data_IF_748097839132
#
_entry.id   IF_748097839132
#
_cell.length_a   1.000
_cell.length_b   1.000
_cell.length_c   1.000
_cell.angle_alpha   90.00
_cell.angle_beta   90.00
_cell.angle_gamma   90.00
#
_symmetry.space_group_name_H-M   'P 1'
#
loop_
_entity.id
_entity.type
_entity.pdbx_description
1 polymer ?
#
# COMPACT_ATOMS: atom_id res chain seq x y z
N UNK A 1 -17.23 28.91 2.39
CA UNK A 1 -17.39 27.90 1.63
C UNK A 1 -18.39 27.47 1.62
N UNK A 2 -19.30 28.01 0.36
CA UNK A 2 -20.94 27.31 -0.18
C UNK A 2 -20.70 26.16 0.59
N UNK A 3 -21.88 25.41 1.27
CA UNK A 3 -21.95 24.12 1.59
C UNK A 3 -22.16 23.04 0.83
N UNK A 4 -22.99 23.35 -0.41
CA UNK A 4 -23.36 22.74 -1.61
C UNK A 4 -21.92 21.97 -2.35
N UNK A 5 -21.20 22.16 -2.11
CA UNK A 5 -19.68 22.17 -3.04
C UNK A 5 -18.79 20.76 -2.19
N UNK A 6 -18.98 20.93 -0.88
CA UNK A 6 -18.61 20.04 -0.59
C UNK A 6 -18.44 18.54 -0.83
N UNK A 7 -19.36 17.78 -1.00
CA UNK A 7 -19.76 16.81 -1.68
C UNK A 7 -19.23 16.20 -2.48
N UNK A 8 -19.21 17.35 -3.63
CA UNK A 8 -18.56 17.16 -4.93
C UNK A 8 -17.40 17.34 -5.12
N UNK A 9 -16.61 18.57 -4.19
CA UNK A 9 -15.31 18.01 -3.83
C UNK A 9 -14.35 16.68 -3.47
N UNK A 10 -14.89 16.11 -2.47
CA UNK A 10 -14.64 15.21 -1.90
C UNK A 10 -15.00 13.91 -3.08
N UNK A 11 -16.15 13.94 -3.27
CA UNK A 11 -16.58 13.42 -4.60
C UNK A 11 -14.82 12.49 -5.83
N UNK A 12 -14.47 14.08 -6.28
CA UNK A 12 -13.49 14.10 -7.10
C UNK A 12 -12.74 13.96 -6.92
N UNK A 13 -11.91 14.36 -5.60
CA UNK A 13 -10.84 14.04 -4.69
C UNK A 13 -10.72 12.35 -4.44
N UNK A 14 -12.00 11.75 -3.94
CA UNK A 14 -11.99 10.11 -4.10
C UNK A 14 -11.52 9.36 -5.58
N UNK A 15 -12.60 10.06 -6.55
CA UNK A 15 -12.31 9.31 -7.43
C UNK A 15 -10.78 9.47 -7.93
N UNK A 16 -10.23 10.39 -8.29
CA UNK A 16 -9.10 10.71 -8.28
C UNK A 16 -7.98 9.85 -7.58
N UNK A 17 -8.46 9.22 -6.25
CA UNK A 17 -7.55 8.70 -5.12
C UNK A 17 -7.93 7.14 -5.68
N UNK A 18 -9.13 6.73 -6.29
CA UNK A 18 -9.26 5.42 -7.24
C UNK A 18 -8.37 5.16 -8.28
N UNK A 19 -8.69 6.31 -9.25
CA UNK A 19 -7.77 6.56 -10.27
C UNK A 19 -6.21 6.11 -9.79
N UNK A 20 -5.42 6.82 -8.93
CA UNK A 20 -4.39 6.68 -8.33
C UNK A 20 -3.53 5.12 -7.92
N UNK A 21 -4.43 4.61 -6.79
CA UNK A 21 -4.46 3.32 -6.64
C UNK A 21 -4.55 1.91 -7.86
N UNK A 22 -5.56 2.54 -8.64
CA UNK A 22 -5.89 1.80 -9.69
C UNK A 22 -4.17 1.71 -10.65
N UNK A 23 -3.89 2.69 -10.89
CA UNK A 23 -2.45 2.93 -11.34
C UNK A 23 -1.37 2.17 -11.15
N UNK A 24 -1.36 2.08 -9.72
CA UNK A 24 -0.26 1.66 -9.00
C UNK A 24 -0.24 0.05 -9.02
N UNK A 25 -1.36 -0.51 -9.08
CA UNK A 25 -1.86 -2.21 -9.64
C UNK A 25 -1.55 -2.33 -10.88
N UNK A 26 -1.78 -1.71 -11.88
CA UNK A 26 -2.20 -2.36 -13.12
C UNK A 26 -1.18 -3.15 -13.67
N UNK A 27 0.00 -2.86 -13.58
CA UNK A 27 1.11 -3.73 -14.05
C UNK A 27 1.24 -5.11 -13.33
N UNK A 28 0.45 -5.14 -12.05
CA UNK A 28 0.54 -6.39 -11.18
C UNK A 28 -0.59 -7.33 -11.99
N UNK A 29 -1.16 -6.96 -12.41
CA UNK A 29 -2.63 -7.65 -13.72
C UNK A 29 -1.72 -7.61 -14.73
N UNK A 30 -0.96 -7.00 -15.32
CA UNK A 30 -0.32 -7.22 -16.38
C UNK A 30 0.99 -7.84 -16.49
N UNK A 31 1.59 -8.62 -15.72
CA UNK A 31 2.75 -8.92 -15.72
C UNK A 31 3.25 -9.76 -16.32
N UNK A 32 2.64 -10.97 -16.67
CA UNK A 32 2.24 -12.11 -17.99
C UNK A 32 2.30 -11.86 -18.83
N UNK A 33 1.72 -11.24 -19.48
CA UNK A 33 1.99 -11.05 -20.79
C UNK A 33 3.32 -9.80 -21.23
N UNK A 34 3.29 -8.58 -20.39
CA UNK A 34 4.73 -8.29 -20.61
C UNK A 34 6.22 -8.92 -20.60
N UNK A 35 5.77 -9.92 -19.59
CA UNK A 35 7.27 -10.86 -19.37
C UNK A 35 7.53 -11.52 -20.72
N UNK A 36 6.18 -12.03 -21.09
CA UNK A 36 6.21 -13.08 -22.39
C UNK A 36 6.81 -12.54 -23.72
N UNK A 37 6.37 -10.99 -23.70
CA UNK A 37 6.85 -10.25 -24.75
C UNK A 37 8.31 -10.01 -25.03
N UNK A 38 8.25 -9.20 -23.73
CA UNK A 38 9.80 -8.42 -23.73
C UNK A 38 10.42 -9.66 -22.82
N UNK A 39 10.46 -11.02 -22.87
CA UNK A 39 11.31 -12.07 -22.41
C UNK A 39 11.82 -11.90 -20.86
N UNK A 40 10.84 -11.07 -19.94
CA UNK A 40 11.37 -10.80 -18.75
C UNK A 40 11.95 -12.01 -17.80
N UNK A 41 13.02 -11.52 -17.21
CA UNK A 41 13.21 -12.20 -15.48
C UNK A 41 12.12 -11.88 -14.74
N UNK A 42 11.66 -12.49 -13.27
CA UNK A 42 10.43 -12.17 -12.54
C UNK A 42 11.78 -11.10 -11.65
N UNK A 43 13.20 -11.08 -11.39
CA UNK A 43 14.10 -10.22 -10.93
C UNK A 43 13.37 -8.60 -11.68
N UNK A 44 13.72 -9.00 -13.13
CA UNK A 44 13.33 -7.47 -13.88
C UNK A 44 11.30 -7.11 -13.17
N UNK A 45 10.78 -7.82 -13.19
CA UNK A 45 9.28 -7.81 -13.00
C UNK A 45 9.31 -6.85 -11.70
N UNK A 46 9.94 -7.42 -10.71
CA UNK A 46 10.55 -7.51 -9.43
C UNK A 46 10.65 -5.61 -9.33
N UNK A 47 11.73 -5.36 -10.49
CA UNK A 47 12.37 -4.50 -10.64
C UNK A 47 11.03 -3.54 -10.93
N UNK A 48 10.01 -3.61 -11.82
CA UNK A 48 9.08 -2.55 -12.36
C UNK A 48 8.31 -2.18 -11.16
N UNK A 49 7.89 -3.47 -9.79
CA UNK A 49 7.47 -2.41 -9.05
C UNK A 49 8.12 -2.03 -7.89
N UNK A 50 9.68 -2.42 -7.58
CA UNK A 50 10.07 -1.65 -6.81
C UNK A 50 10.68 -0.29 -6.67
N UNK A 51 11.49 -0.41 -8.29
CA UNK A 51 12.25 1.26 -8.36
C UNK A 51 10.91 2.05 -7.90
N UNK A 52 10.27 2.28 -9.08
CA UNK A 52 9.14 3.71 -8.66
C UNK A 52 8.40 3.82 -7.54
N UNK A 53 8.32 2.71 -6.08
CA UNK A 53 8.07 2.72 -5.04
C UNK A 53 9.22 3.76 -4.18
N UNK A 54 10.28 3.53 -4.57
CA UNK A 54 11.57 4.29 -4.26
C UNK A 54 11.41 5.71 -4.40
N UNK A 55 11.47 5.61 -5.80
CA UNK A 55 11.38 7.02 -6.32
C UNK A 55 9.61 8.22 -6.01
N UNK A 56 8.43 6.91 -6.13
CA UNK A 56 7.83 7.97 -5.18
C UNK A 56 8.20 8.35 -3.28
N UNK A 57 8.28 7.64 -2.88
CA UNK A 57 8.85 7.86 -1.56
C UNK A 57 10.09 9.15 -1.41
N UNK A 58 10.92 9.17 -2.45
CA UNK A 58 11.42 10.40 -2.19
C UNK A 58 10.97 11.43 -3.03
N UNK A 59 10.13 11.42 -3.97
CA UNK A 59 9.26 12.33 -4.77
C UNK A 59 8.49 13.35 -3.70
N UNK A 60 8.05 12.65 -2.93
CA UNK A 60 7.00 12.52 -2.09
C UNK A 60 7.35 13.80 -1.25
N UNK A 61 8.51 14.20 -0.25
CA UNK A 61 9.14 15.00 0.36
C UNK A 61 9.07 16.17 -0.62
N UNK A 62 9.29 16.98 -1.92
CA UNK A 62 9.50 18.22 -2.48
C UNK A 62 8.26 18.09 -3.15
N UNK A 63 7.32 17.19 -3.26
CA UNK A 63 5.74 17.45 -3.87
C UNK A 63 4.81 17.89 -2.83
N UNK A 64 5.51 17.31 -1.21
CA UNK A 64 4.50 17.89 0.03
C UNK A 64 4.81 18.94 0.08
N UNK A 65 6.27 20.04 0.13
CA UNK A 65 6.60 21.35 0.27
C UNK A 65 5.39 22.09 -1.16
N UNK A 66 5.78 21.38 -1.98
CA UNK A 66 4.85 22.37 -2.82
C UNK A 66 3.50 22.13 -2.41
N UNK A 67 2.88 21.14 -1.92
CA UNK A 67 1.13 21.09 -1.97
C UNK A 67 0.91 22.49 -0.94
N UNK A 68 2.24 22.38 0.11
CA UNK A 68 2.27 23.09 1.35
C UNK A 68 2.17 25.19 1.06
N UNK A 69 3.33 25.07 -0.28
CA UNK A 69 3.41 26.99 -0.75
C UNK A 69 2.57 26.66 -1.73
N UNK A 70 2.08 26.51 -2.67
CA UNK A 70 1.72 26.28 -4.05
C UNK A 70 0.13 26.01 -3.78
N UNK A 71 -0.67 26.22 -5.16
CA UNK A 71 -2.16 25.64 -5.41
C UNK A 71 -2.55 23.87 -5.70
N UNK A 72 -2.56 23.16 -4.25
CA UNK A 72 -2.72 22.12 -4.24
C UNK A 72 -4.05 21.34 -5.81
N UNK A 73 -4.76 22.35 -6.12
CA UNK A 73 -5.53 22.13 -7.36
C UNK A 73 -4.59 21.92 -8.48
N UNK A 74 -3.73 23.18 -8.67
CA UNK A 74 -3.13 23.01 -9.67
C UNK A 74 -1.53 21.73 -9.90
N UNK A 75 -1.17 21.60 -8.86
CA UNK A 75 -0.18 20.31 -8.47
C UNK A 75 -0.77 18.80 -8.57
N UNK A 76 -2.20 18.68 -8.05
CA UNK A 76 -2.81 17.68 -8.31
C UNK A 76 -3.34 17.66 -9.64
N UNK A 77 -3.89 18.25 -10.26
CA UNK A 77 -4.47 18.29 -12.13
C UNK A 77 -3.05 17.66 -12.79
N UNK A 78 -1.87 18.40 -12.08
CA UNK A 78 -0.40 18.48 -13.05
C UNK A 78 -0.37 16.99 -12.70
N UNK A 79 -0.33 16.40 -11.78
CA UNK A 79 0.01 15.04 -10.87
C UNK A 79 -0.75 13.72 -12.08
N UNK A 80 -1.58 14.57 -11.78
CA UNK A 80 -2.77 13.67 -12.80
C UNK A 80 -2.35 13.46 -14.15
N UNK A 81 -2.05 14.65 -14.82
CA UNK A 81 -1.85 14.93 -16.13
C UNK A 81 -0.61 14.03 -16.41
N UNK A 82 0.31 14.13 -15.42
CA UNK A 82 1.63 13.42 -15.97
C UNK A 82 1.47 11.96 -15.82
N UNK A 83 1.06 11.48 -14.43
CA UNK A 83 1.11 9.87 -14.51
C UNK A 83 -0.01 9.40 -15.40
N UNK A 84 -0.95 10.06 -15.75
CA UNK A 84 -2.22 9.43 -16.66
C UNK A 84 -1.49 9.03 -18.40
N UNK A 85 -0.88 10.35 -18.77
CA UNK A 85 -0.22 10.49 -19.50
C UNK A 85 0.78 9.39 -19.96
N UNK A 86 1.66 8.87 -18.76
CA UNK A 86 2.86 8.04 -18.92
C UNK A 86 2.36 6.38 -19.11
N UNK A 87 0.93 6.65 -17.97
CA UNK A 87 0.30 5.29 -18.21
C UNK A 87 -0.30 5.12 -19.79
N UNK A 88 -0.74 5.58 -19.85
CA UNK A 88 -1.18 6.04 -21.42
C UNK A 88 -0.16 5.43 -22.62
N UNK A 89 0.82 6.73 -22.99
CA UNK A 89 1.71 6.63 -23.30
C UNK A 89 2.66 5.00 -23.17
N UNK A 90 2.33 4.11 -22.23
CA UNK A 90 2.86 2.87 -21.54
C UNK A 90 2.61 2.15 -22.69
N UNK A 91 1.67 2.01 -23.14
CA UNK A 91 1.37 1.13 -24.52
C UNK A 91 1.64 1.11 -25.35
N UNK A 92 2.40 2.53 -25.59
CA UNK A 92 3.23 2.54 -26.73
C UNK A 92 5.11 2.04 -26.54
N UNK A 93 5.43 1.62 -25.67
CA UNK A 93 6.45 1.26 -25.53
C UNK A 93 7.03 -0.13 -25.96
N UNK A 94 8.03 -0.03 -26.51
CA UNK A 94 8.94 -1.04 -27.34
C UNK A 94 9.58 -2.15 -27.04
N UNK A 95 10.43 -1.76 -25.53
CA UNK A 95 11.01 -2.28 -24.49
C UNK A 95 10.98 -2.32 -23.36
N UNK A 96 11.37 -3.02 -22.47
CA UNK A 96 11.75 -2.90 -21.02
C UNK A 96 11.96 -1.79 -20.53
N UNK A 97 13.25 -1.01 -20.95
CA UNK A 97 13.63 -0.12 -20.15
C UNK A 97 12.79 1.24 -20.31
N UNK A 98 12.13 1.47 -21.98
CA UNK A 98 10.81 2.94 -21.58
C UNK A 98 10.06 2.15 -20.84
N UNK A 99 9.72 1.04 -20.77
CA UNK A 99 8.07 0.46 -20.13
C UNK A 99 8.66 1.23 -18.39
N UNK A 100 10.09 0.47 -18.05
CA UNK A 100 10.32 0.95 -16.43
C UNK A 100 10.19 2.61 -16.48
N UNK A 101 11.53 3.38 -16.82
CA UNK A 101 10.87 4.70 -17.29
C UNK A 101 10.00 5.38 -17.08
N UNK A 102 8.86 5.04 -18.03
CA UNK A 102 7.47 5.06 -18.14
C UNK A 102 6.69 5.11 -16.47
N UNK A 103 6.80 3.91 -16.03
CA UNK A 103 6.30 3.74 -14.02
C UNK A 103 7.34 4.87 -13.50
N UNK A 104 8.41 4.75 -13.84
CA UNK A 104 9.61 5.80 -12.90
C UNK A 104 8.56 7.00 -12.47
N UNK A 105 8.24 7.54 -14.11
CA UNK A 105 7.56 9.19 -14.12
C UNK A 105 6.03 8.96 -13.85
N UNK A 106 5.55 7.67 -13.68
CA UNK A 106 4.24 7.87 -12.87
C UNK A 106 4.06 7.80 -11.52
N UNK A 107 4.89 7.66 -11.23
CA UNK A 107 5.14 7.22 -9.48
C UNK A 107 5.82 8.44 -8.93
N UNK A 108 6.54 9.71 -9.61
CA UNK A 108 6.60 11.05 -9.77
C UNK A 108 5.65 11.47 -9.07
N UNK A 109 4.05 11.57 -10.67
CA UNK A 109 3.54 12.00 -10.74
C UNK A 109 2.54 11.94 -9.51
N UNK A 110 2.22 10.79 -9.38
CA UNK A 110 1.63 10.08 -8.28
C UNK A 110 2.21 10.83 -6.74
N UNK A 111 2.90 11.00 -6.67
CA UNK A 111 3.53 11.15 -5.30
C UNK A 111 3.02 12.41 -4.83
N UNK A 112 2.49 13.27 -5.55
CA UNK A 112 1.58 14.24 -5.49
C UNK A 112 0.12 14.35 -4.88
N UNK A 113 -0.38 13.02 -5.51
CA UNK A 113 -2.30 12.97 -4.60
C UNK A 113 -2.28 13.11 -3.41
N UNK A 114 -1.62 12.28 -2.59
CA UNK A 114 -1.94 12.01 -1.11
C UNK A 114 -1.61 13.44 -0.04
N UNK A 115 -0.33 13.85 -0.32
CA UNK A 115 -0.33 15.75 0.02
C UNK A 115 -1.34 16.40 -0.22
N UNK A 116 -1.37 16.76 -1.27
CA UNK A 116 -2.28 17.56 -1.96
C UNK A 116 -3.76 17.19 -1.64
N UNK A 117 -4.31 16.32 -1.86
CA UNK A 117 -5.49 15.81 -1.43
C UNK A 117 -5.91 16.01 -0.14
N UNK A 118 -4.99 15.00 0.90
CA UNK A 118 -5.17 15.01 2.59
C UNK A 118 -4.92 16.12 3.03
N UNK A 119 -4.20 17.42 2.35
CA UNK A 119 -4.51 18.72 2.73
C UNK A 119 -5.52 19.61 2.60
N UNK A 120 -6.29 19.36 1.11
CA UNK A 120 -7.02 19.86 0.45
C UNK A 120 -8.93 19.73 1.86
N UNK A 121 -8.33 18.46 1.81
CA UNK A 121 -9.75 17.49 2.60
C UNK A 121 -9.79 18.47 3.97
N UNK A 122 -8.75 18.55 4.16
CA UNK A 122 -8.17 18.80 6.08
C UNK A 122 -8.81 20.15 6.02
N UNK A 123 -8.42 21.11 4.67
CA UNK A 123 -8.76 22.72 4.88
C UNK A 123 -10.66 22.70 4.15
N UNK A 124 -11.31 21.74 3.77
CA UNK A 124 -12.80 21.80 3.45
C UNK A 124 -13.23 21.71 4.20
N UNK A 125 -12.79 20.72 5.03
CA UNK A 125 -14.22 19.93 6.03
C UNK A 125 -13.77 19.98 7.82
N UNK A 126 -14.58 20.81 8.81
CA UNK A 126 -14.11 21.11 10.62
C UNK A 126 -13.64 20.06 10.72
N UNK A 127 -13.04 19.94 12.08
CA UNK A 127 -12.34 18.99 12.80
C UNK A 127 -13.30 17.64 12.67
N UNK A 128 -14.37 17.76 13.14
CA UNK A 128 -15.83 17.14 13.60
C UNK A 128 -16.48 16.19 12.63
N UNK A 129 -15.74 16.21 11.34
CA UNK A 129 -16.35 15.21 10.04
C UNK A 129 -15.32 15.54 9.23
N UNK A 130 -13.78 15.82 9.64
CA UNK A 130 -12.52 15.56 8.71
C UNK A 130 -12.37 14.15 8.60
N UNK A 131 -12.66 13.46 9.80
CA UNK A 131 -11.87 12.15 10.07
C UNK A 131 -13.04 11.14 8.96
N UNK A 132 -14.60 11.75 9.13
CA UNK A 132 -14.98 10.67 8.00
C UNK A 132 -14.95 11.14 6.70
N UNK A 133 -14.41 12.24 6.67
CA UNK A 133 -13.80 12.31 5.06
C UNK A 133 -12.99 12.10 4.34
N UNK A 134 -12.13 11.82 5.54
CA UNK A 134 -10.35 11.11 5.13
C UNK A 134 -10.72 9.71 4.79
N UNK A 135 -11.90 9.11 5.77
CA UNK A 135 -12.15 7.81 5.82
C UNK A 135 -12.63 7.66 4.31
N UNK A 136 -13.58 8.34 4.03
CA UNK A 136 -14.07 7.95 2.87
C UNK A 136 -13.27 7.90 1.52
N UNK A 137 -12.19 9.18 1.78
CA UNK A 137 -11.09 9.21 0.39
C UNK A 137 -10.10 8.01 0.45
N UNK A 138 -9.92 7.76 1.93
CA UNK A 138 -9.14 6.52 1.91
C UNK A 138 -9.46 5.04 0.87
N UNK A 139 -11.01 4.77 1.36
CA UNK A 139 -11.36 3.77 0.64
C UNK A 139 -11.10 3.65 -0.75
N UNK A 140 -10.93 4.84 -1.40
CA UNK A 140 -10.46 4.87 -2.66
C UNK A 140 -8.89 3.78 -3.18
N UNK A 141 -8.45 3.29 -2.27
CA UNK A 141 -7.28 2.43 -1.71
C UNK A 141 -7.62 1.00 -2.04
N UNK A 142 -8.07 0.33 -1.26
CA UNK A 142 -8.99 -0.93 -1.73
C UNK A 142 -9.86 -1.00 -3.43
N UNK A 143 -10.42 0.25 -3.56
CA UNK A 143 -11.22 0.13 -4.44
C UNK A 143 -10.65 -0.21 -5.65
N UNK A 144 -9.16 1.15 -5.60
CA UNK A 144 -8.86 1.61 -7.20
C UNK A 144 -7.91 0.29 -7.56
N UNK A 145 -7.13 -0.60 -6.54
CA UNK A 145 -6.72 -1.94 -6.32
C UNK A 145 -7.47 -2.53 -6.95
N UNK A 146 -8.81 -3.24 -6.14
CA UNK A 146 -9.85 -4.25 -6.61
C UNK A 146 -10.12 -3.60 -8.43
N UNK A 147 -10.93 -2.56 -8.98
CA UNK A 147 -10.76 -2.17 -10.09
C UNK A 147 -9.44 -2.56 -11.17
N UNK A 148 -8.51 -2.14 -10.81
CA UNK A 148 -7.48 -2.45 -11.47
C UNK A 148 -6.95 -3.98 -11.96
N UNK A 149 -6.85 -4.49 -11.53
CA UNK A 149 -7.06 -6.23 -10.94
C UNK A 149 -8.25 -6.87 -12.44
N UNK A 150 -9.39 -6.00 -11.76
CA UNK A 150 -10.65 -6.41 -12.67
C UNK A 150 -10.73 -6.57 -13.29
N UNK A 151 -10.55 -4.89 -14.09
CA UNK A 151 -10.47 -4.69 -15.55
C UNK A 151 -9.27 -4.86 -16.49
N UNK A 152 -7.94 -4.46 -15.48
CA UNK A 152 -6.89 -4.57 -16.54
C UNK A 152 -6.50 -6.02 -16.58
N UNK A 153 -6.60 -7.28 -16.60
CA UNK A 153 -6.80 -8.64 -16.19
C UNK A 153 -7.39 -9.30 -18.05
N UNK A 154 -8.88 -8.19 -17.52
CA UNK A 154 -10.01 -9.14 -18.31
C UNK A 154 -9.52 -8.21 -20.29
N UNK A 155 -8.85 -6.76 -19.67
CA UNK A 155 -9.26 -6.20 -20.61
C UNK A 155 -7.69 -6.37 -21.80
N UNK A 156 -6.56 -6.68 -20.91
CA UNK A 156 -5.35 -6.94 -21.54
C UNK A 156 -5.72 -9.00 -22.23
N UNK A 157 -6.78 -9.65 -22.24
CA UNK A 157 -6.80 -10.33 -22.46
C UNK A 157 -7.51 -10.41 -24.19
N UNK A 158 -8.47 -9.34 -24.07
CA UNK A 158 -9.53 -9.07 -25.27
C UNK A 158 -8.50 -8.05 -26.34
N UNK A 159 -7.76 -7.27 -25.79
CA UNK A 159 -7.15 -6.28 -26.24
C UNK A 159 -5.71 -5.97 -26.29
N UNK A 160 -4.87 -7.26 -25.18
CA UNK A 160 -3.37 -6.73 -24.98
C UNK A 160 -3.61 -6.09 -23.89
N UNK A 161 -1.95 -6.22 -23.23
CA UNK A 161 -1.71 -4.84 -22.14
C UNK A 161 -1.43 -3.80 -22.93
N UNK A 162 -0.95 -4.04 -23.77
CA UNK A 162 -1.14 -2.29 -24.37
C UNK A 162 -2.23 -1.37 -24.48
N UNK A 163 -2.83 -1.73 -24.86
CA UNK A 163 -4.73 -1.40 -24.68
C UNK A 163 -5.31 -1.19 -23.18
N UNK A 164 -4.67 -2.04 -22.65
CA UNK A 164 -5.61 -2.33 -21.16
C UNK A 164 -4.53 -0.87 -19.99
N UNK A 165 -3.66 -0.54 -20.54
CA UNK A 165 -2.75 0.76 -20.02
C UNK A 165 -3.37 1.71 -20.65
N UNK A 166 -3.55 2.12 -21.99
CA UNK A 166 -4.85 2.88 -22.02
C UNK A 166 -6.17 3.02 -21.58
N UNK A 167 -6.61 2.44 -21.38
CA UNK A 167 -7.96 1.83 -20.75
C UNK A 167 -7.69 2.37 -19.00
N UNK A 168 -6.73 2.21 -18.86
CA UNK A 168 -6.36 2.70 -17.21
C UNK A 168 -6.07 4.30 -17.50
N UNK A 169 -5.52 4.75 -18.37
CA UNK A 169 -5.49 6.67 -18.32
C UNK A 169 -6.56 7.27 -18.71
N UNK A 170 -7.94 6.57 -19.76
CA UNK A 170 -8.93 7.24 -20.00
C UNK A 170 -9.69 7.95 -18.66
N UNK A 171 -9.91 7.63 -17.47
CA UNK A 171 -10.60 8.67 -16.54
C UNK A 171 -10.14 9.85 -16.32
N UNK A 172 -8.54 9.74 -16.82
CA UNK A 172 -8.34 11.32 -16.13
C UNK A 172 -8.60 12.52 -17.48
N UNK A 173 -8.86 12.04 -18.55
CA UNK A 173 -9.27 13.13 -19.11
C UNK A 173 -10.65 13.60 -18.53
N UNK A 174 -11.70 13.09 -17.52
CA UNK A 174 -12.68 13.61 -16.96
C UNK A 174 -11.97 13.92 -15.75
N UNK A 175 -11.38 13.35 -14.96
CA UNK A 175 -10.57 13.61 -13.50
C UNK A 175 -10.54 15.08 -13.85
N UNK A 176 -9.03 15.25 -14.96
CA UNK A 176 -8.60 16.59 -15.12
C UNK A 176 -9.34 18.30 -14.68
N UNK A 177 -10.09 18.24 -15.95
CA UNK A 177 -10.80 18.86 -15.89
C UNK A 177 -12.46 19.45 -14.64
N UNK A 178 -12.53 18.01 -14.04
CA UNK A 178 -13.63 18.07 -12.71
C UNK A 178 -12.42 18.97 -11.89
N UNK A 179 -11.21 18.19 -11.35
CA UNK A 179 -10.43 18.94 -10.70
C UNK A 179 -10.51 20.07 -10.80
N UNK A 180 -10.05 21.13 -11.83
CA UNK A 180 -9.77 22.25 -11.77
C UNK A 180 -11.16 23.16 -12.33
N UNK A 181 -12.18 22.32 -12.11
CA UNK A 181 -13.70 23.74 -11.56
C UNK A 181 -14.06 23.18 -10.37
N UNK A 182 -12.84 22.48 -9.43
CA UNK A 182 -13.06 22.89 -7.95
C UNK A 182 -12.79 24.43 -7.61
N UNK A 183 -13.37 24.75 -6.15
CA UNK A 183 -13.04 25.88 -5.89
C UNK A 183 -11.94 25.12 -4.36
N UNK A 184 -10.61 25.72 -4.82
CA UNK A 184 -9.69 25.31 -3.50
C UNK A 184 -10.15 26.03 -2.62
N UNK A 185 -10.26 25.78 -1.16
CA UNK A 185 -9.97 26.41 -0.36
C UNK A 185 -9.00 26.97 0.12
N UNK A 186 -8.99 28.15 1.18
CA UNK A 186 -8.08 28.93 1.67
C UNK A 186 -7.54 27.74 2.80
N UNK A 187 -5.91 28.34 2.97
CA UNK A 187 -5.54 27.28 3.94
C UNK A 187 -5.94 27.45 5.70
N UNK A 188 -6.32 26.54 6.43
CA UNK A 188 -6.48 26.70 7.38
C UNK A 188 -8.57 27.09 7.53
N UNK A 189 -8.56 27.02 6.50
CA UNK A 189 -10.72 27.71 6.24
C UNK A 189 -11.46 27.06 7.22
N UNK A 190 -11.29 25.49 7.51
CA UNK A 190 -12.06 24.99 8.57
C UNK A 190 -11.43 25.16 10.12
N UNK A 191 -10.47 26.04 10.31
CA UNK A 191 -9.89 26.18 11.46
C UNK A 191 -10.62 27.54 12.53
N UNK A 192 -11.22 26.86 13.39
CA UNK A 192 -12.00 27.90 14.11
C UNK A 192 -11.01 28.47 15.03
N UNK A 193 -10.11 28.15 15.24
CA UNK A 193 -8.98 28.20 16.52
C UNK A 193 -7.16 28.25 15.97
N UNK A 194 -6.56 29.35 15.63
CA UNK A 194 -4.90 29.50 15.47
C UNK A 194 -5.01 28.26 16.75
N UNK A 195 -3.43 27.36 16.22
CA UNK A 195 -3.21 26.54 17.82
C UNK A 195 -2.49 27.77 18.25
N UNK A 196 -2.51 28.29 19.76
CA UNK A 196 -1.75 28.48 20.11
C UNK A 196 -0.41 28.16 19.98
N UNK A 197 0.67 28.78 19.87
CA UNK A 197 2.35 28.79 20.02
C UNK A 197 2.80 27.39 20.23
N UNK A 198 3.10 26.67 19.02
CA UNK A 198 3.79 25.55 18.59
C UNK A 198 4.60 25.32 19.82
N UNK A 199 4.28 24.61 20.71
CA UNK A 199 5.33 24.44 21.50
C UNK A 199 6.55 23.80 20.18
N UNK A 200 7.81 23.71 20.59
CA UNK A 200 8.58 22.83 19.64
C UNK A 200 9.01 21.41 19.22
N UNK A 201 8.14 20.93 18.30
CA UNK A 201 7.89 19.36 18.21
C UNK A 201 9.70 18.60 19.00
N UNK A 202 9.13 17.74 19.47
CA UNK A 202 10.34 17.27 20.21
C UNK A 202 10.95 16.36 19.16
N UNK A 203 12.46 16.35 19.26
CA UNK A 203 13.15 16.33 18.00
C UNK A 203 13.15 14.67 17.29
N UNK A 204 13.17 14.88 16.11
CA UNK A 204 12.95 13.31 15.31
C UNK A 204 13.74 11.85 16.70
N UNK A 205 14.81 12.11 16.68
CA UNK A 205 15.49 10.91 18.01
C UNK A 205 14.95 10.64 18.26
N UNK A 206 13.85 11.14 19.95
CA UNK A 206 12.82 11.23 20.70
C UNK A 206 12.00 10.00 20.44
N UNK A 207 11.56 9.99 18.79
CA UNK A 207 10.30 8.74 18.58
C UNK A 207 11.45 7.34 18.58
N UNK A 208 12.53 7.52 18.17
CA UNK A 208 13.63 6.20 18.02
C UNK A 208 14.06 5.60 19.09
N UNK A 209 13.99 6.29 20.57
CA UNK A 209 14.60 5.77 21.39
C UNK A 209 12.97 5.17 22.27
N UNK A 210 11.59 5.43 21.63
CA UNK A 210 10.52 4.52 22.16
C UNK A 210 10.83 2.39 21.34
N UNK A 211 10.85 1.81 22.52
CA UNK A 211 10.99 0.48 22.16
C UNK A 211 10.27 -0.45 21.17
N UNK A 212 9.41 0.01 21.59
CA UNK A 212 7.57 -0.48 20.79
C UNK A 212 7.46 0.15 19.17
N UNK A 213 8.61 1.10 19.02
CA UNK A 213 8.72 1.85 17.47
C UNK A 213 9.59 0.68 16.61
N UNK A 214 10.98 0.41 16.89
CA UNK A 214 11.25 -0.82 15.98
C UNK A 214 10.50 -1.60 16.17
N UNK A 215 10.29 -2.39 17.00
CA UNK A 215 9.14 -3.41 16.51
C UNK A 215 8.03 -3.10 15.65
N UNK A 216 7.68 -2.13 15.59
CA UNK A 216 6.65 -0.87 14.74
C UNK A 216 6.95 -1.22 13.36
N UNK A 217 8.19 -0.44 13.09
CA UNK A 217 9.09 -0.66 12.11
C UNK A 217 9.33 -1.68 11.04
N UNK A 218 10.24 -2.62 12.36
CA UNK A 218 10.51 -3.77 11.02
C UNK A 218 9.01 -5.27 11.25
N UNK A 219 7.75 -4.62 11.76
CA UNK A 219 6.59 -5.57 11.73
C UNK A 219 5.91 -4.69 10.38
N UNK A 220 6.05 -3.42 10.04
CA UNK A 220 5.74 -2.48 8.94
C UNK A 220 6.67 -3.04 7.84
N UNK A 221 7.56 -2.94 7.85
CA UNK A 221 8.38 -3.86 6.81
C UNK A 221 8.10 -5.33 6.34
N UNK A 222 8.00 -6.11 7.35
CA UNK A 222 7.56 -7.59 6.86
C UNK A 222 6.04 -7.45 6.52
N UNK A 223 5.06 -7.06 6.70
CA UNK A 223 3.75 -6.77 6.17
C UNK A 223 4.07 -5.82 4.78
N UNK A 224 4.20 -5.03 4.57
CA UNK A 224 4.45 -4.25 3.48
C UNK A 224 4.95 -5.60 2.19
N UNK A 225 6.38 -5.81 2.83
CA UNK A 225 6.87 -7.38 1.76
C UNK A 225 5.71 -7.56 1.40
N UNK A 226 4.99 -8.68 2.68
CA UNK A 226 4.17 -9.87 1.87
C UNK A 226 3.00 -9.01 0.42
N UNK A 227 2.47 -8.09 1.58
CA UNK A 227 1.36 -7.36 0.31
C UNK A 227 1.77 -7.03 -1.18
N UNK A 228 2.89 -6.54 -0.87
CA UNK A 228 3.77 -5.69 -2.81
C UNK A 228 4.16 -7.34 -3.29
N UNK A 229 4.47 -7.92 -2.64
CA UNK A 229 5.10 -9.07 -2.95
C UNK A 229 3.55 -10.32 -3.78
N UNK A 230 2.80 -10.25 -2.75
CA UNK A 230 1.61 -10.77 -3.26
C UNK A 230 0.51 -9.87 -4.73
N UNK A 231 0.67 -8.66 -4.40
CA UNK A 231 -0.08 -7.82 -5.17
C UNK A 231 1.01 -8.00 -6.52
N UNK A 232 1.81 -8.10 -6.64
CA UNK A 232 2.58 -8.22 -8.09
C UNK A 232 2.73 -9.31 -8.81
N UNK A 233 2.64 -10.42 -7.94
CA UNK A 233 3.14 -11.76 -7.86
C UNK A 233 1.96 -13.20 -8.01
N UNK A 234 0.70 -12.49 -7.39
CA UNK A 234 -0.24 -13.64 -7.19
C UNK A 234 -1.21 -14.02 -8.55
N UNK A 235 -1.33 -12.56 -9.40
CA UNK A 235 -1.67 -13.08 -10.83
C UNK A 235 -0.86 -14.05 -11.36
N UNK A 236 -0.12 -13.79 -11.49
CA UNK A 236 1.27 -14.37 -12.31
C UNK A 236 1.38 -16.01 -11.69
N UNK A 237 1.42 -16.22 -10.84
CA UNK A 237 0.85 -17.25 -9.83
C UNK A 237 -0.27 -17.93 -9.96
N UNK A 238 -1.38 -17.41 -10.50
CA UNK A 238 -2.66 -18.14 -11.11
C UNK A 238 -2.39 -18.34 -12.44
N UNK A 239 -1.44 -17.52 -12.99
CA UNK A 239 -1.24 -17.75 -14.33
C UNK A 239 -0.77 -19.32 -15.18
N UNK A 240 0.78 -19.09 -14.11
CA UNK A 240 1.80 -19.84 -14.41
C UNK A 240 1.63 -21.28 -13.67
N UNK A 241 0.85 -21.18 -12.73
CA UNK A 241 0.62 -22.83 -11.72
C UNK A 241 -0.38 -23.37 -11.99
N UNK A 242 -1.31 -22.01 -11.91
CA UNK A 242 -2.69 -22.92 -11.85
C UNK A 242 -3.37 -22.80 -13.31
N UNK A 243 -3.08 -22.64 -14.11
CA UNK A 243 -3.04 -22.49 -15.95
C UNK A 243 -5.05 -21.20 -16.15
N UNK A 244 -4.85 -20.06 -14.76
CA UNK A 244 -5.98 -19.63 -15.46
C UNK A 244 -5.61 -18.82 -16.25
N UNK A 245 -6.58 -18.21 -17.16
CA UNK A 245 -6.69 -16.95 -18.13
C UNK A 245 -5.88 -15.86 -17.19
N UNK A 246 -5.24 -14.47 -18.04
CA UNK A 246 -4.49 -13.61 -17.52
C UNK A 246 -6.72 -12.21 -16.62
N UNK A 247 -7.02 -12.93 -17.79
CA UNK A 247 -8.08 -12.46 -17.50
C UNK A 247 -9.21 -12.87 -16.28
N UNK A 248 -8.93 -14.40 -16.06
CA UNK A 248 -9.60 -14.66 -15.20
C UNK A 248 -8.27 -14.44 -13.67
N UNK A 249 -7.38 -14.57 -13.72
CA UNK A 249 -6.38 -14.29 -12.64
C UNK A 249 -6.62 -13.01 -12.43
N UNK A 250 -6.07 -11.79 -13.42
CA UNK A 250 -6.85 -10.76 -12.49
C UNK A 250 -8.43 -10.54 -11.98
N UNK A 251 -9.46 -10.99 -12.31
CA UNK A 251 -10.34 -11.00 -12.05
C UNK A 251 -10.35 -11.40 -10.65
N UNK A 252 -10.03 -12.58 -10.76
CA UNK A 252 -10.27 -13.73 -9.29
C UNK A 252 -9.44 -12.61 -8.13
N UNK A 253 -8.15 -11.98 -8.45
CA UNK A 253 -7.48 -11.48 -7.68
C UNK A 253 -7.98 -9.85 -7.27
N UNK A 254 -8.72 -9.13 -8.47
CA UNK A 254 -9.22 -8.26 -7.35
C UNK A 254 -10.20 -8.28 -6.77
N UNK A 255 -11.34 -9.24 -6.97
CA UNK A 255 -12.65 -9.38 -6.13
C UNK A 255 -11.56 -10.07 -4.50
N UNK A 256 -10.74 -10.73 -4.89
CA UNK A 256 -10.41 -11.37 -3.21
C UNK A 256 -9.39 -10.03 -2.61
N UNK A 257 -8.82 -9.01 -3.19
CA UNK A 257 -8.47 -8.27 -3.23
C UNK A 257 -9.29 -6.90 -1.88
N UNK A 258 -10.43 -6.69 -3.30
CA UNK A 258 -11.79 -6.06 -2.83
C UNK A 258 -11.91 -6.53 -0.78
N UNK A 259 -12.24 -7.82 -1.15
CA UNK A 259 -13.43 -8.32 -0.02
C UNK A 259 -12.62 -8.33 0.76
N UNK A 260 -11.14 -9.57 0.78
CA UNK A 260 -10.84 -9.37 1.94
C UNK A 260 -9.89 -8.12 2.68
N UNK A 261 -9.66 -7.23 1.81
CA UNK A 261 -8.94 -6.08 2.50
C UNK A 261 -10.28 -5.01 3.23
N UNK A 262 -11.63 -4.90 2.52
CA UNK A 262 -12.43 -4.45 3.16
C UNK A 262 -12.61 -4.69 4.67
N UNK A 263 -13.16 -6.40 4.49
CA UNK A 263 -13.32 -7.19 5.65
C UNK A 263 -12.11 -6.88 6.89
N UNK A 264 -11.21 -7.36 6.30
CA UNK A 264 -9.90 -7.07 7.18
C UNK A 264 -9.87 -5.92 8.00
N UNK A 265 -9.93 -4.74 6.89
CA UNK A 265 -10.20 -3.28 7.67
C UNK A 265 -11.21 -3.20 8.46
N UNK A 266 -12.16 -3.91 8.46
CA UNK A 266 -13.51 -3.39 9.09
C UNK A 266 -13.32 -4.21 10.35
N UNK A 267 -12.90 -5.21 10.34
CA UNK A 267 -12.63 -6.38 11.23
C UNK A 267 -11.44 -5.52 12.53
N UNK A 268 -10.18 -4.98 11.79
CA UNK A 268 -9.45 -4.63 12.74
C UNK A 268 -10.07 -3.34 13.75
N UNK A 269 -10.95 -2.39 12.83
CA UNK A 269 -11.11 -1.28 13.59
C UNK A 269 -11.92 -1.51 14.93
N UNK A 270 -13.30 -2.85 14.43
CA UNK A 270 -14.14 -2.71 15.46
C UNK A 270 -13.76 -3.49 16.90
N UNK A 271 -12.49 -4.55 16.63
CA UNK A 271 -11.84 -5.05 16.99
C UNK A 271 -11.06 -4.36 18.24
N UNK A 272 -10.01 -3.70 17.38
CA UNK A 272 -9.24 -2.89 17.96
C UNK A 272 -9.69 -2.10 18.95
N UNK A 273 -10.94 -1.27 18.86
CA UNK A 273 -11.78 -0.08 19.36
C UNK A 273 -12.25 -1.08 20.88
N UNK A 274 -12.59 -2.35 20.67
CA UNK A 274 -12.56 -3.16 21.86
C UNK A 274 -11.88 -3.88 22.70
N UNK A 275 -10.65 -4.26 22.17
CA UNK A 275 -9.61 -4.63 23.08
C UNK A 275 -8.59 -3.94 23.67
N UNK A 276 -8.57 -2.62 23.22
CA UNK A 276 -7.87 -1.37 24.15
C UNK A 276 -8.67 -1.59 25.33
N UNK A 277 -9.29 -1.32 25.49
CA UNK A 277 -10.76 -1.28 26.75
C UNK A 277 -10.13 -2.15 28.22
N UNK A 278 -9.84 -3.75 27.40
CA UNK A 278 -9.12 -4.41 28.35
C UNK A 278 -7.67 -4.92 28.31
N UNK A 279 -7.06 -4.60 27.59
CA UNK A 279 -5.82 -4.89 27.73
C UNK A 279 -4.67 -3.40 26.85
N UNK A 280 -4.05 -3.09 27.42
CA UNK A 280 -3.44 -2.02 26.73
C UNK A 280 -2.21 -2.72 25.51
N UNK A 281 -1.76 -4.01 25.38
CA UNK A 281 -0.85 -4.55 24.48
C UNK A 281 -1.92 -4.96 23.51
N UNK A 282 -3.27 -5.02 23.86
CA UNK A 282 -4.19 -5.66 22.97
C UNK A 282 -4.35 -5.82 21.36
N UNK A 283 -4.25 -4.47 20.97
CA UNK A 283 -4.01 -4.15 19.47
C UNK A 283 -2.40 -4.48 18.82
N UNK A 284 -1.48 -4.74 19.38
CA UNK A 284 -0.29 -5.39 19.10
C UNK A 284 -1.01 -7.19 18.89
N UNK A 285 -0.67 -7.62 20.14
CA UNK A 285 -1.53 -8.86 20.32
C UNK A 285 -2.32 -9.66 19.36
N UNK A 286 -3.44 -8.78 19.02
CA UNK A 286 -4.49 -8.95 18.07
C UNK A 286 -4.00 -8.99 16.77
N UNK A 287 -2.58 -8.28 16.51
CA UNK A 287 -2.33 -8.08 15.16
C UNK A 287 -1.43 -9.32 14.98
N UNK A 288 -0.55 -9.18 15.82
CA UNK A 288 0.21 -10.78 16.12
C UNK A 288 -0.35 -12.13 15.75
N UNK A 289 -1.81 -12.43 16.48
CA UNK A 289 -2.53 -13.33 16.52
C UNK A 289 -2.97 -13.53 14.65
N UNK A 290 -3.51 -12.59 13.68
CA UNK A 290 -3.71 -12.22 12.33
C UNK A 290 -2.58 -12.78 11.68
N UNK A 291 -1.42 -12.42 11.90
CA UNK A 291 -0.16 -12.34 11.09
C UNK A 291 -0.23 -14.33 11.64
N UNK A 292 -0.08 -14.77 12.66
CA UNK A 292 0.42 -16.40 13.28
C UNK A 292 -1.18 -16.84 12.21
N UNK A 293 -2.30 -16.53 12.26
CA UNK A 293 -2.88 -16.90 11.21
C UNK A 293 -3.11 -16.89 9.73
N UNK A 294 -2.57 -16.03 9.05
CA UNK A 294 -2.51 -15.62 8.33
C UNK A 294 -1.00 -16.82 7.55
N UNK A 295 -0.72 -17.06 8.41
CA UNK A 295 0.84 -17.62 7.80
C UNK A 295 0.13 -19.34 7.22
N UNK A 296 -0.47 -20.06 8.25
CA UNK A 296 -0.80 -21.38 7.43
C UNK A 296 -1.68 -21.41 6.65
N UNK A 297 -2.62 -20.45 6.79
CA UNK A 297 -3.44 -20.03 5.54
C UNK A 297 -2.93 -19.92 3.98
N UNK A 298 -1.95 -19.29 4.31
CA UNK A 298 -1.15 -18.98 2.88
C UNK A 298 -0.37 -19.87 2.35
N UNK A 299 0.44 -20.94 3.15
CA UNK A 299 0.77 -22.25 3.28
C UNK A 299 0.17 -22.79 2.36
N UNK A 300 -1.07 -23.53 3.20
CA UNK A 300 -2.15 -24.19 2.66
C UNK A 300 -2.67 -24.05 1.26
N UNK A 301 -2.77 -22.35 1.39
CA UNK A 301 -3.06 -22.12 -0.33
C UNK A 301 -2.03 -22.02 -1.51
N UNK A 302 -0.90 -21.60 -1.23
CA UNK A 302 -0.49 -22.37 -1.77
C UNK A 302 0.38 -23.38 -2.03
N UNK A 303 0.48 -24.54 -1.36
CA UNK A 303 0.33 -25.75 -1.79
C UNK A 303 -0.89 -26.66 -2.49
N UNK A 304 -1.38 -25.78 -2.60
CA UNK A 304 -2.72 -26.65 -3.87
C UNK A 304 -2.54 -27.46 -4.89
N UNK A 305 -2.90 -28.02 -4.85
CA UNK A 305 -2.65 -28.54 -6.46
C UNK A 305 -2.89 -27.67 -7.85
N UNK A 306 -2.02 -27.67 -8.88
CA UNK A 306 -2.46 -27.15 -10.06
C UNK A 306 -3.76 -26.95 -10.47
N UNK A 307 -4.73 -27.93 -10.19
CA UNK A 307 -6.47 -28.17 -10.29
C UNK A 307 -7.28 -27.12 -9.58
N UNK A 308 -6.46 -27.03 -7.82
CA UNK A 308 -6.85 -26.08 -7.39
C UNK A 308 -7.16 -25.11 -6.79
N UNK A 309 -7.20 -24.19 -8.53
CA UNK A 309 -7.28 -22.21 -7.86
C UNK A 309 -8.06 -22.02 -7.28
N UNK A 310 -9.34 -22.34 -7.14
CA UNK A 310 -10.21 -21.69 -5.98
C UNK A 310 -10.25 -21.99 -4.88
N UNK A 311 -9.19 -23.37 -4.24
CA UNK A 311 -9.02 -23.04 -3.05
C UNK A 311 -7.91 -22.08 -2.58
N UNK A 312 -7.17 -22.05 -3.59
CA UNK A 312 -5.90 -21.50 -3.26
C UNK A 312 -5.93 -19.90 -3.39
N UNK A 313 -6.39 -19.49 -3.98
CA UNK A 313 -7.70 -18.08 -4.30
C UNK A 313 -8.32 -17.75 -2.74
N UNK A 314 -9.31 -18.39 -2.63
CA UNK A 314 -9.66 -18.69 -0.97
C UNK A 314 -8.95 -18.24 0.01
N UNK A 315 -8.15 -19.55 -0.04
CA UNK A 315 -7.17 -19.57 1.49
C UNK A 315 -6.75 -18.43 1.65
N UNK A 316 -5.78 -18.00 0.01
CA UNK A 316 -4.45 -16.77 0.13
C UNK A 316 -4.93 -15.52 0.32
N UNK A 317 -6.29 -15.13 -0.15
CA UNK A 317 -7.09 -14.24 -0.12
C UNK A 317 -7.76 -13.82 1.21
N UNK A 318 -7.96 -15.07 2.37
CA UNK A 318 -8.53 -14.38 3.29
C UNK A 318 -7.65 -14.64 4.57
N UNK A 319 -5.61 -15.07 4.07
CA UNK A 319 -4.81 -15.18 4.87
C UNK A 319 -4.28 -12.93 4.61
N UNK A 320 -4.80 -12.88 3.16
CA UNK A 320 -4.39 -11.62 3.08
C UNK A 320 -5.25 -10.48 3.61
N UNK A 321 -6.53 -10.90 3.88
CA UNK A 321 -7.58 -10.44 4.81
C UNK A 321 -7.02 -9.90 6.44
N UNK A 322 -6.50 -11.35 7.03
CA UNK A 322 -5.63 -11.09 7.99
C UNK A 322 -4.57 -10.17 8.16
N UNK A 323 -4.02 -10.54 7.67
CA UNK A 323 -2.69 -9.30 7.36
C UNK A 323 -2.93 -7.75 7.04
N UNK A 324 -4.21 -7.37 6.20
CA UNK A 324 -4.76 -6.55 6.12
C UNK A 324 -5.29 -5.44 7.51
N UNK A 325 -5.70 -6.39 8.89
CA UNK A 325 -6.04 -5.90 9.85
C UNK A 325 -4.84 -5.08 10.41
N UNK A 326 -3.37 -5.39 10.24
CA UNK A 326 -2.43 -4.77 10.57
C UNK A 326 -2.45 -3.27 10.27
N UNK A 327 -2.52 -2.61 9.56
CA UNK A 327 -2.95 -1.21 9.40
C UNK A 327 -3.90 -0.56 10.51
N UNK A 328 -5.48 -1.28 10.62
CA UNK A 328 -5.81 -0.99 11.32
C UNK A 328 -5.83 -0.66 12.87
N UNK A 329 -4.60 -1.80 13.08
CA UNK A 329 -4.23 -2.29 14.98
C UNK A 329 -3.51 -1.45 15.05
N UNK A 330 -1.86 -1.80 14.10
CA UNK A 330 -0.94 -0.87 14.53
C UNK A 330 -0.65 1.02 14.51
N UNK A 331 -1.76 0.99 13.23
CA UNK A 331 -1.56 2.54 13.11
C UNK A 331 -2.08 2.92 14.56
N UNK A 332 -3.08 2.21 14.99
CA UNK A 332 -3.96 2.81 16.38
C UNK A 332 -2.84 2.56 17.65
N UNK A 333 -1.86 1.41 17.39
CA UNK A 333 -0.60 1.22 18.70
C UNK A 333 -0.02 2.22 18.15
N UNK A 334 0.33 3.29 17.23
CA UNK A 334 1.63 4.10 17.20
C UNK A 334 1.27 5.20 18.05
N UNK A 335 -0.42 5.57 17.79
CA UNK A 335 -0.80 7.10 18.42
C UNK A 335 -1.05 6.26 19.68
N UNK A 336 -1.00 5.88 20.14
CA UNK A 336 -1.21 5.33 21.95
C UNK A 336 0.23 5.32 22.37
N UNK A 337 1.33 5.53 21.81
CA UNK A 337 2.82 5.14 22.49
C UNK A 337 3.72 6.86 22.06
N UNK A 338 2.87 7.46 21.27
CA UNK A 338 3.72 9.28 20.83
C UNK A 338 2.34 10.24 21.35
N UNK A 339 3.08 11.35 21.84
CA UNK A 339 2.49 12.04 22.15
C UNK A 339 1.35 12.80 20.84
N UNK A 340 0.28 13.26 21.50
CA UNK A 340 -0.19 13.92 19.75
C UNK A 340 0.53 15.49 19.25
N UNK A 341 1.26 15.84 19.33
CA UNK A 341 2.03 16.73 19.22
C UNK A 341 2.69 16.23 18.03
N UNK A 342 3.16 15.13 17.78
CA UNK A 342 4.72 14.03 17.09
C UNK A 342 3.86 13.01 16.59
N UNK A 343 2.49 12.56 16.46
CA UNK A 343 1.84 11.91 16.31
C UNK A 343 1.90 11.83 14.13
N UNK A 344 1.73 12.81 13.51
CA UNK A 344 2.10 13.24 11.91
C UNK A 344 3.24 12.95 11.96
N UNK A 345 4.44 13.42 12.31
CA UNK A 345 6.26 12.48 12.17
C UNK A 345 6.07 11.62 12.36
N UNK A 346 6.08 10.78 13.26
CA UNK A 346 5.64 9.41 13.79
C UNK A 346 5.42 8.74 12.76
N UNK A 347 3.92 9.12 11.90
CA UNK A 347 3.89 8.41 10.97
C UNK A 347 4.69 8.41 9.35
N UNK A 348 4.83 9.84 9.50
CA UNK A 348 5.93 9.47 8.63
C UNK A 348 7.54 9.13 8.08
N UNK A 349 7.51 8.93 9.36
CA UNK A 349 9.06 8.11 9.93
C UNK A 349 8.79 6.81 9.61
N UNK A 350 7.68 6.14 10.17
CA UNK A 350 6.78 4.98 10.30
C UNK A 350 6.46 5.08 7.99
N UNK A 351 5.63 5.39 8.04
CA UNK A 351 5.13 5.30 6.62
C UNK A 351 6.95 5.51 5.43
N UNK A 352 8.02 5.80 5.59
CA UNK A 352 9.36 6.38 4.86
C UNK A 352 10.05 4.66 5.07
N UNK A 353 10.02 4.08 6.76
CA UNK A 353 10.66 2.84 6.85
C UNK A 353 9.77 1.64 6.41
N UNK A 354 8.55 1.86 6.14
CA UNK A 354 7.97 0.23 5.44
C UNK A 354 7.84 0.43 4.13
N UNK A 355 7.86 1.31 3.39
CA UNK A 355 8.13 1.70 2.23
C UNK A 355 9.22 1.20 1.32
N UNK A 356 10.47 1.85 2.24
CA UNK A 356 11.81 1.37 1.72
C UNK A 356 12.33 -0.13 2.13
N UNK A 357 12.21 -0.15 3.68
CA UNK A 357 12.26 -2.10 3.97
C UNK A 357 11.72 -2.78 3.60
N UNK A 358 10.33 -2.81 3.13
CA UNK A 358 9.26 -3.62 2.93
C UNK A 358 8.74 -3.22 1.66
N UNK A 359 8.09 -2.33 0.96
CA UNK A 359 6.91 -2.60 0.04
C UNK A 359 8.38 -2.74 -1.27
N UNK A 360 9.52 -1.87 -1.07
CA UNK A 360 10.34 -1.94 -2.34
C UNK A 360 10.95 -3.06 -2.35
N UNK A 361 11.26 -4.21 -0.92
CA UNK A 361 12.00 -5.54 -1.25
C UNK A 361 11.07 -6.14 -1.91
N UNK A 362 9.76 -5.67 -1.44
CA UNK A 362 8.89 -7.29 -1.49
C UNK A 362 8.75 -7.94 -3.53
N UNK A 363 8.37 -7.33 -4.31
CA UNK A 363 8.54 -7.99 -5.28
C UNK A 363 10.03 -8.13 -5.86
N UNK A 364 11.11 -7.28 -6.04
CA UNK A 364 12.20 -7.63 -5.98
C UNK A 364 12.66 -8.87 -5.81
N UNK A 365 12.69 -8.90 -3.97
CA UNK A 365 13.28 -10.03 -3.86
C UNK A 365 12.26 -11.53 -4.45
N UNK A 366 11.51 -11.00 -3.97
CA UNK A 366 10.07 -12.46 -4.55
C UNK A 366 10.51 -12.70 -6.25
N UNK A 367 11.01 -12.40 -6.89
CA UNK A 367 11.55 -12.06 -8.19
C UNK A 367 12.78 -12.79 -8.69
N UNK A 368 13.67 -12.39 -7.95
CA UNK A 368 15.53 -13.01 -7.75
C UNK A 368 15.13 -14.47 -7.43
N UNK A 369 14.25 -14.51 -5.98
CA UNK A 369 13.82 -15.79 -5.16
C UNK A 369 13.72 -16.59 -6.66
N UNK A 370 12.26 -16.63 -7.05
CA UNK A 370 11.80 -17.00 -8.31
C UNK A 370 13.09 -17.52 -9.56
N UNK A 371 13.30 -17.05 -10.08
CA UNK A 371 14.18 -16.72 -10.73
C UNK A 371 15.74 -17.62 -10.69
N UNK A 372 15.65 -17.71 -9.17
CA UNK A 372 17.29 -18.51 -8.47
C UNK A 372 16.49 -20.36 -8.24
N UNK A 373 15.34 -20.22 -8.44
CA UNK A 373 14.66 -21.39 -7.96
C UNK A 373 14.25 -21.94 -9.03
N UNK A 374 13.95 -21.34 -10.35
CA UNK A 374 13.56 -21.90 -11.52
C UNK A 374 14.98 -22.10 -12.62
N UNK A 375 16.13 -21.71 -12.40
CA UNK A 375 17.44 -22.09 -12.45
C UNK A 375 17.87 -23.92 -11.63
N UNK A 376 17.63 -23.47 -10.22
CA UNK A 376 17.78 -24.83 -9.83
C UNK A 376 16.97 -25.89 -10.00
N UNK A 377 16.02 -25.80 -10.80
CA UNK A 377 14.63 -26.80 -10.97
C UNK A 377 14.92 -27.30 -12.36
N UNK A 378 15.70 -26.56 -13.50
CA UNK A 378 15.79 -26.61 -14.61
C UNK A 378 17.14 -27.28 -14.48
N UNK A 379 18.28 -26.83 -13.97
CA UNK A 379 19.90 -27.50 -13.78
C UNK A 379 19.67 -29.13 -13.52
N UNK A 380 18.96 -28.91 -12.14
CA UNK A 380 18.14 -30.42 -11.32
C UNK A 380 17.64 -31.86 -12.13
N UNK A 381 16.85 -30.76 -13.56
CA UNK A 381 16.02 -31.72 -14.63
C UNK A 381 17.49 -31.79 -15.74
N UNK A 382 18.41 -31.88 -15.82
CA UNK A 382 19.49 -31.72 -16.57
C UNK A 382 19.52 -30.70 -17.94
N UNK A 383 18.39 -29.91 -17.55
CA UNK A 383 18.34 -28.71 -18.78
C UNK A 383 18.53 -27.82 -18.66
N UNK A 384 19.76 -27.19 -19.98
CA UNK A 384 20.48 -25.96 -20.40
C UNK A 384 19.38 -24.42 -20.02
N UNK A 385 18.30 -24.57 -20.65
CA UNK A 385 17.15 -23.65 -21.17
C UNK A 385 15.98 -23.81 -19.65
N UNK A 386 16.00 -22.51 -19.16
CA UNK A 386 14.84 -22.03 -18.28
C UNK A 386 13.46 -22.21 -19.24
N UNK A 387 12.88 -22.78 -18.95
CA UNK A 387 11.33 -23.03 -19.87
C UNK A 387 10.46 -22.90 -19.48
N UNK A 388 8.92 -22.57 -19.84
CA UNK A 388 7.84 -21.81 -18.54
C UNK A 388 7.74 -22.96 -17.23
N UNK A 389 7.96 -24.57 -17.74
CA UNK A 389 7.64 -25.25 -16.15
C UNK A 389 8.43 -24.47 -15.29
N UNK A 390 9.65 -24.50 -15.49
CA UNK A 390 10.60 -24.48 -14.96
C UNK A 390 10.42 -23.25 -13.76
N UNK A 391 9.88 -22.05 -14.67
CA UNK A 391 9.40 -20.81 -14.20
C UNK A 391 8.25 -20.56 -13.26
N UNK A 392 6.99 -21.69 -13.79
CA UNK A 392 5.88 -22.00 -12.86
C UNK A 392 6.77 -22.50 -11.50
N UNK A 393 7.56 -23.67 -11.80
CA UNK A 393 8.23 -23.65 -10.24
C UNK A 393 8.88 -23.00 -9.49
N UNK A 394 9.70 -22.19 -10.42
CA UNK A 394 10.43 -20.88 -9.64
C UNK A 394 9.18 -19.89 -8.42
N UNK A 395 8.33 -19.79 -9.31
CA UNK A 395 7.42 -18.45 -8.70
C UNK A 395 7.01 -19.30 -7.57
N UNK A 396 6.37 -20.86 -7.96
CA UNK A 396 5.66 -21.65 -6.96
C UNK A 396 6.71 -21.72 -5.82
N UNK A 397 7.59 -21.81 -5.82
CA UNK A 397 8.39 -22.17 -4.77
C UNK A 397 8.57 -20.86 -3.81
N UNK A 398 9.01 -19.49 -4.61
CA UNK A 398 9.12 -18.54 -4.35
C UNK A 398 8.11 -17.96 -3.38
N UNK A 399 6.90 -18.00 -3.61
CA UNK A 399 5.48 -17.66 -2.99
C UNK A 399 5.29 -18.44 -1.33
N UNK A 400 6.43 -19.16 -1.11
CA UNK A 400 6.92 -19.67 0.49
C UNK A 400 7.62 -18.56 0.87
N UNK A 401 8.27 -17.70 0.64
CA UNK A 401 7.99 -16.71 1.71
C UNK A 401 6.94 -15.80 2.34
N UNK A 402 5.92 -16.01 1.48
CA UNK A 402 5.03 -14.89 2.75
C UNK A 402 4.37 -15.79 3.65
N UNK A 403 4.12 -16.91 4.07
CA UNK A 403 4.00 -17.75 5.16
C UNK A 403 4.74 -17.60 6.21
N UNK A 404 6.16 -17.81 5.38
CA UNK A 404 7.48 -17.64 6.65
C UNK A 404 7.73 -16.28 6.92
N UNK A 405 7.54 -14.81 6.61
CA UNK A 405 7.49 -13.19 6.78
C UNK A 405 6.04 -13.07 7.17
N UNK A 406 5.24 -14.20 7.43
CA UNK A 406 3.71 -13.77 8.07
C UNK A 406 4.25 -14.64 9.27
N UNK A 407 4.91 -15.58 9.34
CA UNK A 407 5.35 -15.94 10.87
C UNK A 407 6.07 -15.27 11.45
N UNK A 408 7.14 -14.98 10.81
CA UNK A 408 8.15 -13.70 11.29
C UNK A 408 7.32 -12.14 11.98
N UNK A 409 6.20 -11.63 11.10
CA UNK A 409 5.60 -10.68 11.70
C UNK A 409 5.64 -10.57 12.66
N UNK A 410 4.15 -12.05 12.92
CA UNK A 410 4.12 -12.37 14.29
C UNK A 410 4.28 -12.51 15.16
N UNK A 411 5.84 -12.82 15.15
CA UNK A 411 7.02 -13.04 16.61
C UNK A 411 7.54 -11.45 16.36
N UNK A 412 7.37 -10.60 15.37
CA UNK A 412 7.62 -9.06 15.98
C UNK A 412 6.98 -8.18 16.44
N UNK A 413 5.81 -8.55 16.26
CA UNK A 413 3.95 -7.93 16.43
C UNK A 413 4.38 -8.31 17.85
N UNK A 414 3.92 -9.69 18.45
CA UNK A 414 4.17 -10.81 19.60
C UNK A 414 5.28 -9.47 20.68
N UNK A 415 6.64 -9.65 19.61
CA UNK A 415 7.87 -8.74 20.72
C UNK A 415 7.42 -7.23 21.34
N UNK A 416 6.78 -6.69 20.29
CA UNK A 416 6.26 -5.22 20.02
C UNK A 416 4.94 -5.11 21.15
N UNK A 417 4.55 -6.51 21.51
CA UNK A 417 3.30 -6.20 22.57
C UNK A 417 3.74 -6.70 23.78
N UNK A 418 5.11 -6.71 24.06
CA UNK A 418 5.68 -6.99 25.54
C UNK A 418 5.97 -6.01 26.30
N UNK A 419 6.60 -5.17 24.78
CA UNK A 419 6.78 -3.61 25.23
C UNK A 419 5.98 -2.23 25.37
N UNK A 420 4.85 -2.43 24.76
CA UNK A 420 3.94 -1.22 24.59
C UNK A 420 3.36 -0.68 25.56
N UNK A 421 3.19 -1.87 26.46
CA UNK A 421 2.51 -1.27 28.20
C UNK A 421 3.52 -0.34 28.80
N UNK A 422 4.24 -0.68 28.37
CA UNK A 422 5.54 0.48 29.27
C UNK A 422 6.04 1.70 28.42
N UNK A 423 5.70 2.11 27.14
CA UNK A 423 6.15 2.83 26.74
C UNK A 423 4.74 3.69 26.48
N UNK A 424 3.43 3.04 26.76
CA UNK A 424 2.37 3.68 26.89
C UNK A 424 2.18 4.82 28.49
N UNK A 425 2.90 3.95 29.44
CA UNK A 425 3.37 5.01 30.74
C UNK A 425 4.00 5.65 31.23
N UNK A 426 5.20 5.23 30.10
CA UNK A 426 6.33 7.03 29.74
C UNK A 426 5.56 7.60 29.12
N UNK A 427 4.52 7.35 28.01
CA UNK A 427 3.95 8.70 27.87
C UNK A 427 3.33 9.34 28.51
N UNK A 428 2.22 8.74 29.16
CA UNK A 428 1.32 9.41 30.32
C UNK A 428 2.13 10.15 31.70
N UNK A 429 3.27 9.66 32.01
CA UNK A 429 4.29 10.46 32.74
C UNK A 429 4.97 11.94 32.86
N UNK A 430 4.12 12.93 33.97
CA UNK A 430 4.21 14.51 33.28
C UNK A 430 5.83 14.34 33.46
N UNK A 431 6.44 15.11 32.37
CA UNK A 431 7.61 15.57 32.20
C UNK A 431 8.04 16.42 33.44
N UNK A 432 9.82 16.44 33.52
CA UNK A 432 10.01 17.10 34.54
C UNK A 432 10.04 18.68 35.04
N UNK A 433 9.62 19.12 33.89
CA UNK A 433 8.87 20.86 33.39
C UNK A 433 7.35 20.66 34.78
N UNK A 434 6.45 20.08 34.61
CA UNK A 434 5.09 19.64 34.97
C UNK A 434 4.90 19.89 36.59
N UNK A 435 6.12 18.65 37.15
CA UNK A 435 6.34 19.07 38.72
C UNK A 435 6.70 19.98 40.14
N UNK A 436 7.94 20.87 38.54
CA UNK A 436 8.09 22.19 39.68
C UNK A 436 6.62 23.36 39.39
N UNK A 437 5.88 23.19 38.76
CA UNK A 437 4.31 24.28 38.56
C UNK A 437 3.98 23.58 39.53
N UNK A 438 3.60 22.68 40.04
CA UNK A 438 2.39 21.84 41.32
C UNK A 438 2.85 22.05 42.05
N UNK A 439 4.64 22.12 42.69
CA UNK A 439 5.25 22.55 43.90
C UNK A 439 5.88 24.51 44.22
N UNK A 440 4.79 25.29 43.54
CA UNK A 440 4.41 26.72 43.75
C UNK A 440 3.44 27.02 43.88
#
# INVERSE_FOLDING_TARGET
VHSKNLPRSLAVLFAVNILNFYDRQVLGALLEPIRKEFHLSDTQLGALGTLPIVLYALAGLPLGRLADSGSRKRLLAAGVAVWASLTGLGGLVQSYLMLLVSRLGVYVGEAACAPAATSWIGDLFPAERRSRALAIFMLGVPIGGALSYAISGPAAQAWGWRAALVVAALPAALLIPALLTLDEPARGASETRRPATATAAPPVWSILRIPTMWWIIASGALVNFNLYALATFFPAFLTRYHGLSVGQAGLWAGVGYAVAGIAGGAIAGAWGDRVIHKRKDGRMLSAAVAALVAAPLALIGIRQPAGGAAASIALIMIAYGFLNMYYGLVYSAIHDIVAPAVRATTMAIYFLAMYLCGASFGPLLTGRLSDSLARSAAHAAGSAVVGEAYRAIGLHQAMYVIPALSAALALALYAGSRTIAADMARRDEPGPRAVVQSAQ
#
